data_IF_526826160780
#
_entry.id   IF_526826160780
#
_cell.length_a   1.000
_cell.length_b   1.000
_cell.length_c   1.000
_cell.angle_alpha   90.00
_cell.angle_beta   90.00
_cell.angle_gamma   90.00
#
_symmetry.space_group_name_H-M   'P 1'
#
loop_
_entity.id
_entity.type
_entity.pdbx_description
1 polymer ?
#
# COMPACT_ATOMS: atom_id res chain seq x y z
N UNK A 1 -12.28 25.04 -45.00
CA UNK A 1 -11.82 24.53 -43.64
C UNK A 1 -11.59 23.33 -43.52
N UNK A 2 -10.17 22.83 -42.77
CA UNK A 2 -9.99 21.90 -42.66
C UNK A 2 -10.00 21.78 -41.52
N UNK A 3 -10.21 20.57 -40.87
CA UNK A 3 -10.49 20.28 -39.48
C UNK A 3 -9.00 19.60 -38.97
N UNK A 4 -8.45 19.87 -38.27
CA UNK A 4 -7.11 19.65 -37.03
C UNK A 4 -7.70 18.71 -36.73
N UNK A 5 -7.39 17.12 -37.36
CA UNK A 5 -7.92 15.97 -36.05
C UNK A 5 -6.62 16.12 -35.76
N UNK A 6 -6.14 17.01 -34.17
CA UNK A 6 -5.16 16.45 -33.86
C UNK A 6 -5.34 14.95 -33.02
N UNK A 7 -4.68 13.79 -33.27
CA UNK A 7 -4.95 12.45 -32.65
C UNK A 7 -4.49 12.85 -31.08
N UNK A 8 -5.74 12.95 -30.02
CA UNK A 8 -5.62 12.50 -28.28
C UNK A 8 -4.37 11.43 -28.35
N UNK A 9 -3.13 12.12 -28.15
CA UNK A 9 -2.29 11.56 -27.79
C UNK A 9 -2.50 10.59 -26.09
N UNK A 10 -2.47 9.33 -26.17
CA UNK A 10 -2.90 8.78 -25.07
C UNK A 10 -1.85 9.04 -24.43
N UNK A 11 -2.39 9.67 -23.02
CA UNK A 11 -1.05 10.08 -21.87
C UNK A 11 -0.42 8.60 -21.89
N UNK A 12 1.34 8.64 -21.96
CA UNK A 12 1.81 7.61 -21.54
C UNK A 12 1.60 7.13 -20.21
N UNK A 13 1.53 5.59 -20.16
CA UNK A 13 0.74 4.35 -18.86
C UNK A 13 2.14 5.04 -18.38
N UNK A 14 1.66 5.31 -16.93
CA UNK A 14 2.88 5.92 -15.84
C UNK A 14 3.36 4.90 -15.50
N UNK A 15 4.79 4.70 -15.56
CA UNK A 15 5.86 3.60 -15.11
C UNK A 15 5.56 2.79 -14.12
N UNK A 16 5.34 1.65 -14.46
CA UNK A 16 5.25 0.49 -13.74
C UNK A 16 5.94 0.79 -12.54
N UNK A 17 5.17 0.96 -11.03
CA UNK A 17 6.20 1.05 -10.07
C UNK A 17 6.29 -0.43 -9.30
N UNK A 18 7.53 -0.68 -9.21
CA UNK A 18 7.90 -1.68 -8.72
C UNK A 18 7.12 -2.19 -7.38
N UNK A 19 6.58 -3.29 -6.65
CA UNK A 19 6.48 -3.72 -5.41
C UNK A 19 7.43 -3.51 -4.43
N UNK A 20 7.13 -3.01 -3.27
CA UNK A 20 8.03 -2.79 -2.13
C UNK A 20 7.32 -4.34 -1.33
N UNK A 21 9.09 -4.53 -0.64
CA UNK A 21 8.30 -5.94 0.26
C UNK A 21 9.12 -5.55 1.67
N UNK A 22 8.30 -5.65 2.47
CA UNK A 22 8.04 -5.38 4.37
C UNK A 22 8.51 -6.56 4.21
N UNK A 23 9.70 -6.85 5.48
CA UNK A 23 9.84 -7.53 6.58
C UNK A 23 9.31 -6.87 7.96
N UNK A 24 8.08 -7.72 8.39
CA UNK A 24 7.22 -7.49 9.55
C UNK A 24 7.25 -7.89 10.31
N UNK A 25 7.00 -7.55 11.53
CA UNK A 25 6.71 -8.46 12.97
C UNK A 25 4.97 -8.22 13.42
N UNK A 26 4.13 -9.28 12.94
CA UNK A 26 2.70 -9.71 13.28
C UNK A 26 2.91 -9.48 14.98
N UNK A 27 2.83 -8.94 15.59
CA UNK A 27 2.35 -8.79 17.09
C UNK A 27 1.00 -9.63 17.18
N UNK A 28 0.88 -10.81 18.02
CA UNK A 28 0.32 -12.28 17.98
C UNK A 28 -0.32 -11.52 19.98
N UNK A 29 0.86 -10.86 20.64
CA UNK A 29 0.22 -10.17 21.52
C UNK A 29 1.38 -9.28 22.05
N UNK A 30 1.31 -8.66 23.61
CA UNK A 30 2.27 -7.46 23.65
C UNK A 30 3.51 -7.61 23.69
N UNK A 31 4.49 -9.22 23.19
CA UNK A 31 5.35 -9.27 23.72
C UNK A 31 5.73 -10.42 22.53
N UNK A 32 5.55 -10.86 22.19
CA UNK A 32 5.31 -12.25 20.76
C UNK A 32 5.26 -11.59 19.14
N UNK A 33 6.15 -11.31 18.89
CA UNK A 33 6.54 -10.60 17.36
C UNK A 33 6.70 -12.18 16.57
N UNK A 34 5.86 -12.10 15.76
CA UNK A 34 6.18 -13.40 14.59
C UNK A 34 6.16 -12.57 12.81
N UNK A 35 7.65 -12.82 12.72
CA UNK A 35 8.04 -12.74 11.48
C UNK A 35 7.13 -12.76 10.53
N UNK A 36 6.44 -11.81 9.39
CA UNK A 36 5.45 -11.72 8.19
C UNK A 36 6.40 -11.32 7.08
N UNK A 37 6.48 -11.54 6.15
CA UNK A 37 6.80 -11.14 4.97
C UNK A 37 5.46 -10.07 4.24
N UNK A 38 5.64 -8.95 3.61
CA UNK A 38 4.01 -7.92 2.90
C UNK A 38 4.79 -7.43 2.05
N UNK A 39 4.01 -7.91 1.01
CA UNK A 39 4.13 -6.85 -0.68
C UNK A 39 3.24 -5.29 -0.54
N UNK A 40 3.90 -4.29 -0.95
CA UNK A 40 2.70 -3.40 -0.93
C UNK A 40 2.73 -2.74 -2.64
N UNK A 41 1.50 -2.96 -2.96
CA UNK A 41 1.47 -2.70 -4.40
C UNK A 41 0.97 -1.12 -4.71
N UNK A 42 1.67 -0.08 -5.40
CA UNK A 42 0.85 1.08 -6.07
C UNK A 42 0.15 0.56 -7.44
N UNK A 43 -1.14 0.97 -7.19
CA UNK A 43 -1.72 1.28 -9.29
C UNK A 43 -2.38 2.40 -9.49
N UNK A 44 -1.90 3.11 -10.35
CA UNK A 44 -1.54 4.34 -11.02
C UNK A 44 -2.84 4.03 -11.53
N UNK A 45 -3.85 3.63 -11.57
CA UNK A 45 -5.65 3.29 -11.64
C UNK A 45 -6.27 3.53 -10.98
N UNK A 46 -5.61 3.28 -9.56
CA UNK A 46 -6.27 3.36 -8.18
C UNK A 46 -4.79 4.08 -7.54
N UNK A 47 -4.95 5.32 -8.09
CA UNK A 47 -3.40 6.50 -6.72
C UNK A 47 -3.67 6.62 -5.47
N UNK A 48 -5.22 6.37 -4.99
CA UNK A 48 -5.51 6.59 -3.73
C UNK A 48 -5.17 5.46 -2.65
N UNK A 49 -5.05 3.93 -3.06
CA UNK A 49 -4.64 2.89 -2.31
C UNK A 49 -4.10 1.97 -2.51
N UNK A 50 -3.28 1.61 -1.38
CA UNK A 50 -2.12 0.40 -1.52
C UNK A 50 -2.50 -0.72 -1.55
N UNK A 51 -2.71 -1.61 -2.26
CA UNK A 51 -2.95 -3.02 -1.84
C UNK A 51 -1.61 -3.49 -0.94
N UNK A 52 -2.23 -3.96 -0.17
CA UNK A 52 -1.08 -4.69 0.89
C UNK A 52 -1.37 -6.37 0.79
N UNK A 53 -0.22 -6.92 0.92
CA UNK A 53 -0.75 -8.37 0.58
C UNK A 53 0.16 -8.82 1.62
N UNK A 54 -0.09 -9.28 2.76
CA UNK A 54 0.65 -10.34 3.93
C UNK A 54 0.64 -11.70 3.71
N UNK A 55 2.05 -12.07 3.25
CA UNK A 55 2.36 -13.38 2.48
C UNK A 55 2.13 -14.48 4.09
N UNK A 56 1.37 -15.45 3.84
CA UNK A 56 1.47 -16.02 4.68
C UNK A 56 1.96 -17.77 3.91
N UNK A 57 2.56 -18.35 5.15
CA UNK A 57 3.85 -19.41 4.64
C UNK A 57 2.50 -20.87 4.44
N UNK A 58 1.34 -20.67 4.90
CA UNK A 58 0.51 -21.57 4.78
C UNK A 58 -0.92 -20.86 4.49
N UNK A 59 -1.74 -21.53 3.59
CA UNK A 59 -3.32 -20.96 3.59
C UNK A 59 -3.40 -19.57 3.13
N UNK A 60 -4.32 -19.00 2.78
CA UNK A 60 -4.58 -17.73 1.34
C UNK A 60 -3.51 -16.68 2.38
N UNK A 61 -2.85 -15.97 1.69
CA UNK A 61 -2.50 -14.46 2.34
C UNK A 61 -3.44 -13.37 1.95
N UNK A 62 -3.55 -13.10 3.69
CA UNK A 62 -5.09 -12.01 3.33
C UNK A 62 -4.53 -10.72 2.75
N UNK A 63 -5.81 -9.89 1.83
CA UNK A 63 -5.09 -8.84 1.51
C UNK A 63 -5.80 -7.40 1.65
N UNK A 64 -5.32 -6.37 1.89
CA UNK A 64 -5.60 -5.23 2.25
C UNK A 64 -5.51 -4.24 1.52
N UNK A 65 -6.66 -3.19 1.69
CA UNK A 65 -6.36 -1.87 0.70
C UNK A 65 -6.58 -0.72 1.44
N UNK A 66 -5.33 -0.26 1.94
CA UNK A 66 -5.48 1.27 2.53
C UNK A 66 -5.12 2.51 1.65
N UNK A 67 -5.86 3.15 2.15
CA UNK A 67 -5.98 4.41 1.98
C UNK A 67 -4.04 5.14 1.83
N UNK A 68 -3.50 5.80 0.44
CA UNK A 68 -2.09 5.85 0.49
C UNK A 68 -1.48 7.46 1.69
N UNK A 69 -2.65 7.80 1.28
CA UNK A 69 -2.47 9.09 2.44
C UNK A 69 -2.71 8.96 4.20
N UNK A 70 -3.53 7.42 4.56
CA UNK A 70 -3.24 6.99 5.67
C UNK A 70 -1.94 6.30 6.11
N UNK A 71 -1.57 5.43 5.30
CA UNK A 71 -0.14 4.65 5.33
C UNK A 71 0.42 6.46 5.19
N UNK A 72 0.37 7.19 4.83
CA UNK A 72 1.97 8.92 4.55
C UNK A 72 1.76 8.78 5.96
N UNK A 73 0.52 9.52 6.42
CA UNK A 73 0.14 10.27 8.02
C UNK A 73 0.66 9.05 9.02
N UNK A 74 0.44 7.78 8.85
CA UNK A 74 0.39 7.36 9.83
C UNK A 74 1.76 6.80 10.46
N UNK A 75 3.22 6.87 9.30
CA UNK A 75 4.30 7.25 9.47
C UNK A 75 4.96 8.58 10.75
N UNK A 76 3.94 9.54 10.62
CA UNK A 76 4.46 10.71 11.80
C UNK A 76 3.19 11.28 12.50
N UNK A 77 2.50 10.70 12.63
CA UNK A 77 1.48 11.11 13.30
C UNK A 77 0.23 9.78 13.89
N UNK A 78 -0.43 9.89 15.04
CA UNK A 78 -1.46 8.98 15.01
C UNK A 78 -2.86 9.21 14.22
N UNK A 79 -3.35 8.29 13.48
CA UNK A 79 -4.31 8.42 12.08
C UNK A 79 -4.92 7.36 12.22
N UNK A 80 -6.24 6.92 11.74
CA UNK A 80 -7.15 6.20 11.35
C UNK A 80 -8.65 6.20 10.22
N UNK A 81 -8.75 5.49 9.69
CA UNK A 81 -10.01 5.11 9.01
C UNK A 81 -10.84 4.14 9.13
N UNK A 82 -11.78 3.77 9.11
CA UNK A 82 -12.74 2.62 9.49
C UNK A 82 -11.79 1.37 10.11
N UNK A 83 -11.60 -0.08 10.04
CA UNK A 83 -10.99 -0.71 10.53
C UNK A 83 -9.28 -0.63 11.05
N UNK A 84 -8.94 0.37 10.08
CA UNK A 84 -7.15 0.75 10.30
C UNK A 84 -6.96 2.08 11.21
N UNK A 85 -5.85 1.31 11.84
CA UNK A 85 -5.57 2.92 12.71
C UNK A 85 -4.00 2.08 12.79
N UNK A 86 -3.26 3.49 12.26
CA UNK A 86 -1.80 3.37 12.44
C UNK A 86 -0.99 4.63 12.98
N UNK A 87 -0.29 4.17 13.81
CA UNK A 87 1.09 5.32 14.81
C UNK A 87 1.99 4.95 14.35
N UNK A 88 2.88 6.30 14.66
CA UNK A 88 4.78 6.01 14.74
C UNK A 88 5.05 4.91 15.86
N UNK A 89 5.62 4.37 16.03
CA UNK A 89 5.64 3.25 16.91
C UNK A 89 7.47 3.52 17.39
N UNK A 90 8.19 4.14 18.57
CA UNK A 90 9.05 4.05 18.85
C UNK A 90 10.27 2.85 18.46
N UNK A 91 11.59 3.33 17.96
CA UNK A 91 12.51 2.54 17.62
C UNK A 91 12.97 1.37 18.54
N UNK A 92 12.60 -0.15 18.11
CA UNK A 92 13.42 -1.07 19.22
C UNK A 92 14.65 -1.04 19.39
#
# INVERSE_FOLDING_TARGET
>A
MHRDQSPLKARPASEPVPPLFLDLDQMLDEFTPLPIRAEFRFDPNMPAVITVEFQAERGPSPIWRIGRELLHHGLTSMSGCGDVRMWPALPR
#
